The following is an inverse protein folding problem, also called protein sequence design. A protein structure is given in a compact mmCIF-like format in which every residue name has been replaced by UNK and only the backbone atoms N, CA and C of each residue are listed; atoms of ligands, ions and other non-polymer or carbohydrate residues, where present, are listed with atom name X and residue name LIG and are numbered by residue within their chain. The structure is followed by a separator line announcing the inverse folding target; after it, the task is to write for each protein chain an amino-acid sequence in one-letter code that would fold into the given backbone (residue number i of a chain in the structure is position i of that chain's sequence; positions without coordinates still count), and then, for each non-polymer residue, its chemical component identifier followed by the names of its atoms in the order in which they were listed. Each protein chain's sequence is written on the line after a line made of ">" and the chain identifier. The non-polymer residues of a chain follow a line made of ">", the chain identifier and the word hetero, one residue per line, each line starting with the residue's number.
data_IF_947868437766
#
_entry.id   IF_947868437766
#
_cell.length_a   1.000
_cell.length_b   1.000
_cell.length_c   1.000
_cell.angle_alpha   90.00
_cell.angle_beta   90.00
_cell.angle_gamma   90.00
#
_symmetry.space_group_name_H-M   'P 1'
#
loop_
_entity.id
_entity.type
_entity.pdbx_description
1 polymer ?
#
# COMPACT_ATOMS: atom_id res chain seq x y z
N UNK A 1 -3.43 -11.50 15.00
CA UNK A 1 -4.76 -11.55 14.40
C UNK A 1 -4.70 -10.39 13.28
N UNK A 2 -4.00 -10.59 11.79
CA UNK A 2 -3.84 -9.91 11.05
C UNK A 2 -5.20 -9.32 10.27
N UNK A 3 -5.64 -8.34 10.28
CA UNK A 3 -6.60 -7.70 10.08
C UNK A 3 -6.85 -8.10 8.44
N UNK A 4 -7.27 -8.94 7.83
CA UNK A 4 -7.58 -8.94 6.22
C UNK A 4 -7.71 -8.23 5.74
N UNK A 5 -7.15 -7.60 5.27
CA UNK A 5 -7.95 -6.13 4.34
C UNK A 5 -9.49 -6.58 3.82
N UNK A 6 -10.72 -6.21 4.38
CA UNK A 6 -11.93 -6.68 3.70
C UNK A 6 -12.09 -5.16 2.39
N UNK A 7 -11.93 -5.99 1.26
CA UNK A 7 -12.41 -5.39 -0.09
C UNK A 7 -12.87 -4.08 0.22
N UNK A 8 -14.12 -3.96 1.26
CA UNK A 8 -15.31 -3.40 1.21
C UNK A 8 -14.54 -2.20 1.99
N UNK A 9 -15.01 -0.91 1.23
CA UNK A 9 -14.20 0.33 1.76
C UNK A 9 -15.89 0.88 2.21
N UNK A 10 -15.35 1.93 3.18
CA UNK A 10 -16.67 2.42 3.71
C UNK A 10 -16.80 3.62 3.21
N UNK A 11 -17.53 4.25 3.17
CA UNK A 11 -18.20 5.70 2.35
C UNK A 11 -17.11 7.22 3.10
N UNK A 12 -16.75 6.92 4.38
CA UNK A 12 -15.89 7.87 4.81
C UNK A 12 -14.28 7.34 4.23
N UNK A 13 -14.01 6.06 4.15
CA UNK A 13 -12.77 5.55 3.53
C UNK A 13 -12.80 6.38 1.80
N UNK A 14 -13.79 6.22 0.58
CA UNK A 14 -14.17 6.75 -0.34
C UNK A 14 -13.95 8.25 -0.37
N UNK A 15 -14.26 8.85 0.68
CA UNK A 15 -14.24 10.47 0.59
C UNK A 15 -12.84 11.17 0.83
N UNK A 16 -12.21 10.28 1.48
CA UNK A 16 -10.83 10.55 1.84
C UNK A 16 -9.73 10.09 1.07
N UNK A 17 -10.29 9.28 0.48
CA UNK A 17 -9.36 8.46 -1.31
C UNK A 17 -9.66 9.48 -2.04
N UNK A 18 -10.77 10.25 -2.40
CA UNK A 18 -10.95 11.47 -3.47
C UNK A 18 -10.55 11.84 -3.13
N UNK A 19 -10.35 13.09 -1.72
CA UNK A 19 -9.14 14.06 -1.57
C UNK A 19 -8.07 14.16 -1.63
N UNK A 20 -7.51 12.76 -1.46
CA UNK A 20 -6.14 12.60 -1.62
C UNK A 20 -5.73 12.86 -3.50
N UNK A 21 -6.72 12.03 -3.96
CA UNK A 21 -6.63 11.89 -5.26
C UNK A 21 -6.67 13.27 -6.30
N UNK A 22 -7.60 14.53 -5.34
CA UNK A 22 -7.60 15.52 -6.18
C UNK A 22 -6.52 16.08 -5.59
N UNK A 23 -6.45 16.65 -4.43
CA UNK A 23 -4.62 16.77 -3.74
C UNK A 23 -3.71 16.69 -4.90
N UNK A 24 -3.43 15.59 -4.87
CA UNK A 24 -2.45 14.84 -5.94
C UNK A 24 -2.54 15.32 -7.32
N UNK A 25 -3.76 15.36 -8.20
CA UNK A 25 -3.97 16.02 -9.42
C UNK A 25 -3.90 17.52 -9.19
N UNK A 26 -4.00 18.24 -8.42
CA UNK A 26 -3.52 19.94 -8.43
C UNK A 26 -2.26 19.97 -8.19
N UNK A 27 -1.64 18.89 -7.02
CA UNK A 27 0.15 19.51 -7.76
C UNK A 27 0.76 18.99 -8.55
N UNK A 28 0.26 18.35 -9.71
CA UNK A 28 0.65 17.86 -11.03
C UNK A 28 0.28 18.90 -12.36
N UNK A 29 -0.77 19.61 -11.76
CA UNK A 29 -1.04 21.24 -12.55
C UNK A 29 -0.08 22.01 -11.96
N UNK A 30 -0.11 22.35 -10.50
CA UNK A 30 0.32 23.44 -10.06
C UNK A 30 2.06 23.20 -9.15
N UNK A 31 2.73 23.70 -9.96
CA UNK A 31 4.41 23.60 -9.87
C UNK A 31 4.47 24.54 -8.96
N UNK A 32 4.48 25.39 -8.90
CA UNK A 32 4.65 26.51 -7.59
C UNK A 32 4.11 25.91 -6.27
N UNK A 33 4.54 25.94 -5.30
CA UNK A 33 4.16 25.26 -3.55
C UNK A 33 3.12 26.48 -3.66
N UNK A 34 3.50 27.73 -3.49
CA UNK A 34 1.72 29.22 -3.03
C UNK A 34 0.93 28.92 -4.26
N UNK A 35 0.90 28.50 -4.98
CA UNK A 35 -0.14 28.31 -5.93
C UNK A 35 -0.52 27.24 -5.71
N UNK A 36 -0.10 26.10 -5.73
CA UNK A 36 -0.69 24.90 -5.18
C UNK A 36 -1.35 25.03 -3.86
N UNK A 37 -1.00 25.78 -2.78
CA UNK A 37 -1.01 26.04 -1.70
C UNK A 37 -3.02 26.74 -1.28
N UNK A 38 -2.78 27.45 -1.87
CA UNK A 38 -4.02 28.67 -2.28
C UNK A 38 -5.12 27.36 -2.73
N UNK A 39 -4.89 26.77 -4.10
CA UNK A 39 -5.87 26.13 -4.41
C UNK A 39 -6.28 24.79 -3.46
N UNK A 40 -5.54 24.21 -2.59
CA UNK A 40 -5.82 22.64 -1.65
C UNK A 40 -6.57 23.67 -0.68
N UNK A 41 -6.50 24.92 -0.54
CA UNK A 41 -7.26 25.43 0.97
C UNK A 41 -8.53 25.80 -0.21
N UNK A 42 -8.87 26.16 -1.08
CA UNK A 42 -10.18 26.19 -1.76
C UNK A 42 -10.61 25.00 -2.36
N UNK A 43 -10.39 23.58 -2.74
CA UNK A 43 -10.61 22.27 -2.54
C UNK A 43 -11.13 21.87 -1.22
N UNK A 44 -10.40 21.95 0.05
CA UNK A 44 -10.67 21.60 1.45
C UNK A 44 -11.55 22.63 1.39
N UNK A 45 -11.89 23.84 1.30
CA UNK A 45 -13.37 25.07 1.93
C UNK A 45 -14.62 23.64 1.50
N UNK A 46 -14.09 23.10 -0.39
CA UNK A 46 -15.21 22.89 -0.84
C UNK A 46 -16.03 21.55 -0.36
N UNK A 47 -14.80 20.50 0.22
CA UNK A 47 -15.38 19.23 1.04
C UNK A 47 -15.91 19.75 2.54
N UNK A 48 -15.18 20.74 3.16
CA UNK A 48 -15.58 21.30 4.76
C UNK A 48 -17.48 21.52 4.40
N UNK A 49 -17.30 22.22 3.73
CA UNK A 49 -18.59 22.66 3.32
C UNK A 49 -19.84 21.43 3.45
N UNK A 50 -19.27 20.67 2.85
CA UNK A 50 -20.53 19.21 2.67
C UNK A 50 -20.26 18.16 3.97
N UNK A 51 -19.37 18.39 4.81
CA UNK A 51 -18.74 17.88 5.78
C UNK A 51 -19.79 16.87 6.58
N UNK A 52 -21.27 18.03 6.65
CA UNK A 52 -22.22 17.99 7.89
C UNK A 52 -23.72 17.11 6.94
N UNK A 53 -23.17 16.91 5.88
CA UNK A 53 -24.72 16.36 5.39
C UNK A 53 -24.40 15.29 5.64
N UNK A 54 -26.42 15.18 6.48
CA UNK A 54 -26.82 14.08 7.42
C UNK A 54 -27.11 12.78 6.33
N UNK A 55 -27.56 12.87 5.05
CA UNK A 55 -28.81 12.33 4.33
C UNK A 55 -27.45 11.30 3.68
N UNK A 56 -27.75 10.22 3.73
CA UNK A 56 -26.42 9.30 2.85
C UNK A 56 -26.87 9.08 1.29
N UNK A 57 -28.06 9.32 0.90
CA UNK A 57 -28.21 9.09 -0.73
C UNK A 57 -27.84 10.74 -1.22
N UNK A 58 -27.60 12.02 -0.66
CA UNK A 58 -26.72 12.93 -1.04
C UNK A 58 -25.57 13.09 -1.14
N UNK A 59 -24.94 12.84 0.13
CA UNK A 59 -23.38 11.94 0.45
C UNK A 59 -22.95 11.10 -0.52
N UNK A 60 -23.80 10.07 -1.08
CA UNK A 60 -23.46 8.97 -2.29
C UNK A 60 -23.17 9.99 -3.72
N UNK A 61 -24.30 10.54 -3.70
CA UNK A 61 -24.22 11.18 -4.98
C UNK A 61 -23.23 12.32 -5.18
N UNK A 62 -23.15 13.17 -3.97
CA UNK A 62 -22.10 14.27 -3.92
C UNK A 62 -20.48 13.59 -4.20
N UNK A 63 -20.51 12.62 -3.92
CA UNK A 63 -19.08 11.32 -4.12
C UNK A 63 -18.96 11.15 -5.61
N UNK A 64 -20.09 10.63 -6.08
CA UNK A 64 -20.15 10.20 -7.65
C UNK A 64 -19.99 11.37 -8.57
N UNK A 65 -20.44 12.59 -8.15
CA UNK A 65 -20.08 13.59 -8.55
C UNK A 65 -18.85 14.19 -8.70
N UNK A 66 -18.08 14.52 -7.69
CA UNK A 66 -16.58 14.85 -7.53
C UNK A 66 -15.66 13.65 -8.22
N UNK A 67 -16.13 12.60 -8.20
CA UNK A 67 -15.23 11.19 -8.80
C UNK A 67 -15.69 11.68 -10.31
N UNK A 68 -16.64 11.84 -10.71
CA UNK A 68 -16.77 12.38 -12.78
C UNK A 68 -16.05 13.68 -12.16
N UNK A 69 -15.99 14.52 -11.95
CA UNK A 69 -15.14 15.45 -11.91
C UNK A 69 -13.92 15.93 -11.87
N UNK A 70 -13.42 14.69 -10.67
CA UNK A 70 -11.72 14.32 -10.47
C UNK A 70 -11.41 13.86 -12.53
N UNK A 71 -12.26 12.79 -12.77
CA UNK A 71 -11.92 11.78 -13.73
C UNK A 71 -11.67 12.97 -15.28
N UNK A 72 -12.44 14.09 -15.09
CA UNK A 72 -12.57 15.34 -16.31
C UNK A 72 -11.92 15.83 -16.07
N UNK A 73 -11.24 16.23 -15.26
CA UNK A 73 -10.07 16.49 -14.55
C UNK A 73 -8.42 16.54 -14.34
N UNK A 74 -7.96 15.26 -14.63
CA UNK A 74 -7.17 14.43 -14.40
C UNK A 74 -5.99 15.10 -15.44
N UNK A 75 -5.15 15.12 -14.35
CA UNK A 75 -3.49 15.47 -15.26
C UNK A 75 -3.37 14.44 -16.27
N UNK A 76 -2.92 14.79 -17.08
CA UNK A 76 -2.52 13.84 -18.20
C UNK A 76 -1.54 12.85 -18.11
N UNK A 77 -0.50 13.31 -17.34
CA UNK A 77 0.98 12.56 -16.46
C UNK A 77 1.12 12.75 -14.71
N UNK A 78 0.59 12.44 -14.32
CA UNK A 78 0.42 12.79 -12.85
C UNK A 78 1.45 12.15 -12.38
N UNK A 79 1.90 13.45 -11.11
CA UNK A 79 3.26 13.28 -10.51
C UNK A 79 2.80 11.66 -9.34
N UNK A 80 4.02 10.96 -10.07
CA UNK A 80 4.40 9.95 -9.34
C UNK A 80 5.23 9.74 -8.35
N UNK A 81 5.28 9.25 -6.95
CA UNK A 81 6.76 8.84 -6.25
C UNK A 81 7.69 8.02 -6.95
N UNK A 82 8.80 8.16 -6.54
CA UNK A 82 10.11 7.69 -7.52
C UNK A 82 9.36 5.69 -7.22
N UNK A 83 9.42 5.82 -5.86
CA UNK A 83 9.37 4.14 -5.47
C UNK A 83 7.86 3.50 -5.61
N UNK A 84 6.95 4.81 -5.83
CA UNK A 84 5.55 3.94 -5.54
C UNK A 84 4.84 3.51 -7.05
N UNK A 85 4.34 2.85 -7.12
CA UNK A 85 3.20 2.08 -8.87
C UNK A 85 3.28 3.04 -9.18
N UNK A 86 3.83 2.71 -10.33
CA UNK A 86 3.85 3.44 -11.72
C UNK A 86 5.28 4.70 -11.62
N UNK A 87 5.63 4.56 -10.81
CA UNK A 87 7.12 5.70 -10.45
C UNK A 87 8.75 5.44 -11.27
N UNK A 88 9.11 5.76 -11.25
CA UNK A 88 10.25 6.12 -12.19
C UNK A 88 11.25 4.62 -11.40
N UNK A 89 11.61 4.50 -9.70
CA UNK A 89 11.94 3.48 -9.39
C UNK A 89 11.45 2.19 -8.67
N UNK A 90 10.24 2.33 -8.80
CA UNK A 90 9.14 1.12 -8.80
C UNK A 90 9.71 -0.17 -8.58
N UNK A 91 10.02 -0.84 -8.09
CA UNK A 91 10.88 -2.51 -8.07
C UNK A 91 12.34 -2.06 -8.69
N UNK A 92 12.70 -1.00 -8.40
CA UNK A 92 14.15 -0.87 -9.42
C UNK A 92 14.97 -1.95 -8.63
N UNK A 93 14.95 -1.88 -7.50
CA UNK A 93 15.80 -3.22 -6.81
C UNK A 93 14.93 -4.12 -6.53
N UNK A 94 15.08 -5.45 -6.62
CA UNK A 94 14.91 -6.53 -6.48
C UNK A 94 15.97 -7.24 -5.35
N UNK A 95 15.06 -7.61 -4.18
CA UNK A 95 15.65 -8.53 -3.32
C UNK A 95 14.68 -9.71 -3.39
N UNK A 96 15.94 -10.36 -3.51
CA UNK A 96 15.90 -12.23 -4.13
C UNK A 96 15.47 -12.54 -2.67
N UNK A 97 14.19 -13.59 -2.29
CA UNK A 97 13.76 -14.08 -1.26
C UNK A 97 14.55 -14.88 -0.58
N UNK A 98 14.66 -14.83 0.60
CA UNK A 98 15.33 -15.36 2.00
C UNK A 98 16.11 -16.99 1.54
N UNK A 99 15.17 -17.75 1.31
CA UNK A 99 15.38 -19.49 0.69
C UNK A 99 16.48 -19.51 -0.10
N UNK A 100 16.37 -18.86 -1.20
CA UNK A 100 17.37 -19.03 -1.92
C UNK A 100 18.83 -19.01 -1.34
N UNK A 101 18.92 -18.30 -0.46
CA UNK A 101 20.28 -18.87 0.60
C UNK A 101 20.44 -20.29 1.17
N UNK A 102 19.32 -21.07 0.79
CA UNK A 102 19.06 -22.30 1.20
C UNK A 102 20.31 -23.11 0.06
N UNK A 103 20.23 -22.70 -0.97
CA UNK A 103 19.97 -23.43 -2.32
C UNK A 103 22.18 -23.24 -2.49
N UNK A 104 23.04 -21.89 -1.43
CA UNK A 104 24.31 -22.36 -1.35
C UNK A 104 25.02 -23.43 -1.04
N UNK A 105 26.05 -23.64 -2.31
CA UNK A 105 26.82 -24.76 -2.29
C UNK A 105 27.80 -24.08 -0.63
N UNK A 106 28.01 -25.09 -0.38
CA UNK A 106 28.58 -25.36 1.64
C UNK A 106 30.06 -24.40 1.51
N UNK A 107 30.52 -24.68 0.57
CA UNK A 107 32.08 -23.73 0.51
C UNK A 107 31.34 -21.90 0.79
N UNK A 108 30.42 -21.39 -0.05
CA UNK A 108 29.90 -20.55 -0.33
C UNK A 108 29.33 -20.16 1.30
N UNK A 109 28.35 -21.03 1.83
CA UNK A 109 28.48 -20.99 3.12
C UNK A 109 29.52 -20.55 4.14
N UNK A 110 30.51 -21.75 4.01
CA UNK A 110 31.47 -21.38 4.78
C UNK A 110 32.04 -20.25 4.84
N UNK A 111 32.21 -19.00 3.89
CA UNK A 111 32.46 -17.92 3.76
C UNK A 111 32.23 -16.88 4.71
N UNK A 112 30.37 -17.48 4.94
CA UNK A 112 29.98 -16.36 6.09
C UNK A 112 29.70 -17.43 7.67
N UNK A 113 30.35 -18.16 8.61
CA UNK A 113 30.04 -18.97 9.47
C UNK A 113 28.83 -18.83 10.29
N UNK A 114 29.39 -17.12 10.79
CA UNK A 114 28.25 -16.30 12.10
C UNK A 114 26.81 -16.04 11.23
N UNK A 115 27.01 -15.65 10.23
CA UNK A 115 25.46 -15.46 9.35
C UNK A 115 24.58 -16.70 9.41
N UNK A 116 25.36 -17.73 8.83
CA UNK A 116 24.40 -19.24 8.94
C UNK A 116 24.11 -19.60 9.47
N UNK A 117 25.11 -19.34 11.00
CA UNK A 117 24.94 -19.98 12.21
C UNK A 117 23.38 -19.65 13.39
N UNK A 118 23.60 -18.19 12.89
CA UNK A 118 22.05 -17.08 13.00
C UNK A 118 21.23 -17.32 12.58
N UNK A 119 20.90 -17.77 10.96
CA UNK A 119 19.99 -18.03 10.51
C UNK A 119 19.46 -19.24 10.67
N UNK A 120 20.05 -20.39 10.52
CA UNK A 120 19.47 -21.98 11.59
C UNK A 120 19.42 -21.49 12.54
N UNK A 121 19.58 -20.93 13.71
CA UNK A 121 19.05 -20.54 14.80
C UNK A 121 17.66 -19.96 14.58
N UNK A 122 17.50 -19.32 13.64
CA UNK A 122 16.50 -18.14 13.08
C UNK A 122 14.69 -19.28 12.46
N UNK A 123 15.83 -20.31 12.06
CA UNK A 123 14.86 -21.08 10.87
C UNK A 123 13.99 -22.44 12.20
N UNK A 124 14.98 -22.52 13.42
CA UNK A 124 14.41 -23.37 14.43
C UNK A 124 13.09 -22.47 15.15
N UNK A 125 13.69 -21.28 15.76
CA UNK A 125 12.65 -20.57 15.83
C UNK A 125 11.31 -20.36 15.39
N UNK A 126 11.21 -20.11 14.15
CA UNK A 126 10.36 -19.92 12.94
C UNK A 126 9.43 -21.14 13.15
N UNK A 127 9.49 -22.38 12.79
CA UNK A 127 8.79 -23.41 12.66
C UNK A 127 8.48 -23.77 14.25
N UNK A 128 9.36 -23.58 15.11
CA UNK A 128 9.08 -23.50 16.55
C UNK A 128 7.60 -22.84 17.39
N UNK A 129 7.23 -21.50 16.72
CA UNK A 129 6.69 -20.98 16.60
C UNK A 129 4.94 -21.19 15.92
N UNK A 130 4.97 -21.72 14.64
CA UNK A 130 4.57 -21.83 13.36
C UNK A 130 3.60 -23.33 14.27
N UNK A 131 4.39 -24.20 14.17
CA UNK A 131 3.75 -25.46 15.29
C UNK A 131 2.86 -24.77 16.38
N UNK A 132 3.19 -23.64 17.35
CA UNK A 132 2.36 -23.78 18.49
C UNK A 132 1.23 -22.62 17.84
N UNK A 133 1.48 -21.94 16.81
CA UNK A 133 0.03 -21.22 16.12
C UNK A 133 -1.08 -21.78 15.28
N UNK A 134 -0.26 -22.65 14.76
CA UNK A 134 -1.11 -23.42 13.60
C UNK A 134 -1.28 -25.17 13.90
N UNK A 135 -0.46 -25.88 14.90
CA UNK A 135 -0.46 -26.66 15.01
C UNK A 135 0.92 -27.54 14.00
N UNK A 136 1.11 -28.60 14.38
CA UNK A 136 2.02 -29.74 13.66
C UNK A 136 0.93 -30.27 12.38
N UNK A 137 1.46 -29.64 10.72
CA UNK A 137 0.93 -30.78 10.04
C UNK A 137 0.24 -32.10 9.55
N UNK A 138 -0.99 -32.23 9.41
CA UNK A 138 -1.44 -33.34 9.55
C UNK A 138 -0.83 -34.20 8.46
N UNK A 139 -1.03 -35.68 8.34
CA UNK A 139 0.00 -36.41 7.84
C UNK A 139 -1.01 -36.60 6.03
N UNK A 140 -2.31 -36.50 5.93
CA UNK A 140 -2.85 -36.12 4.63
C UNK A 140 -2.54 -35.09 4.06
N UNK A 141 -2.05 -34.15 4.55
CA UNK A 141 -1.63 -32.74 3.42
C UNK A 141 -0.33 -32.58 3.31
N UNK A 142 0.57 -33.85 3.37
CA UNK A 142 1.68 -33.62 2.90
C UNK A 142 1.45 -34.57 1.13
N UNK A 143 0.49 -34.68 0.85
CA UNK A 143 0.41 -35.61 -0.61
C UNK A 143 -0.29 -35.15 -1.54
N UNK A 144 -0.85 -33.20 -1.51
CA UNK A 144 -0.89 -32.71 -2.76
C UNK A 144 -0.09 -31.72 -3.09
#
# INVERSE_FOLDING_TARGET
>A
MASVPIGIKTHAQKVCSLYKRALRNLEAFYDRRHVYRYQAVLLRERFDKNAKVTDSRTAAQLLKDGEEELFLNQHPIPRKFPTSLGGVAHERVVTPPDWVLDYWHPLEKAQYPEYFKRREERKKEFIAMWEKEYGKPDEKDKHH
#
